data_IF_078174649911
#
_entry.id   IF_078174649911
#
_cell.length_a   1.000
_cell.length_b   1.000
_cell.length_c   1.000
_cell.angle_alpha   90.00
_cell.angle_beta   90.00
_cell.angle_gamma   90.00
#
_symmetry.space_group_name_H-M   'P 1'
#
loop_
_entity.id
_entity.type
_entity.pdbx_description
1 polymer ?
#
# COMPACT_ATOMS: atom_id res chain seq x y z
N UNK A 1 18.42 6.76 -15.46
CA UNK A 1 17.38 6.40 -14.66
C UNK A 1 17.38 4.99 -14.86
N UNK A 2 17.53 4.00 -13.60
CA UNK A 2 17.02 2.77 -13.54
C UNK A 2 16.17 2.37 -13.70
N UNK A 3 16.01 0.94 -15.15
CA UNK A 3 14.80 0.23 -14.92
C UNK A 3 14.43 -0.12 -14.11
N UNK A 4 13.06 0.00 -13.69
CA UNK A 4 12.16 -0.68 -12.48
C UNK A 4 11.71 -2.38 -12.79
N UNK A 5 12.02 -3.11 -12.24
CA UNK A 5 10.93 -4.36 -12.49
C UNK A 5 9.92 -4.51 -11.84
N UNK A 6 8.86 -4.82 -12.14
CA UNK A 6 7.83 -5.03 -11.21
C UNK A 6 7.48 -7.24 -10.83
N UNK A 7 7.08 -7.14 -9.33
CA UNK A 7 7.06 -8.28 -9.11
C UNK A 7 6.13 -8.47 -8.10
N UNK A 8 5.58 -9.66 -7.39
CA UNK A 8 4.33 -9.60 -6.42
C UNK A 8 5.68 -10.41 -5.47
N UNK A 9 5.13 -9.32 -4.47
CA UNK A 9 5.87 -9.78 -2.85
C UNK A 9 5.80 -11.07 -2.70
N UNK A 10 4.91 -11.98 -3.28
CA UNK A 10 5.18 -13.45 -2.65
C UNK A 10 6.11 -13.73 -3.12
N UNK A 11 6.66 -13.81 -4.57
CA UNK A 11 8.00 -13.77 -5.15
C UNK A 11 9.44 -13.67 -4.77
N UNK A 12 9.16 -12.57 -3.85
CA UNK A 12 10.75 -11.98 -2.66
C UNK A 12 11.12 -12.86 -1.45
N UNK A 13 12.17 -12.71 -1.26
CA UNK A 13 12.80 -13.86 0.14
C UNK A 13 12.52 -12.66 1.14
N UNK A 14 12.39 -13.34 1.81
CA UNK A 14 11.73 -13.07 3.60
C UNK A 14 12.60 -11.83 3.83
N UNK A 15 14.23 -11.62 3.70
CA UNK A 15 14.47 -10.05 3.44
C UNK A 15 14.08 -9.14 3.00
N UNK A 16 13.94 -9.31 1.20
CA UNK A 16 13.29 -8.30 0.59
C UNK A 16 11.72 -7.72 1.05
N UNK A 17 11.00 -8.83 1.32
CA UNK A 17 9.41 -8.83 1.83
C UNK A 17 9.73 -7.73 3.37
N UNK A 18 10.43 -7.94 4.17
CA UNK A 18 10.60 -7.29 5.52
C UNK A 18 11.44 -5.64 4.73
N UNK A 19 11.73 -5.53 4.13
CA UNK A 19 12.29 -4.13 3.59
C UNK A 19 11.00 -3.46 2.68
N UNK A 20 10.14 -4.55 1.95
CA UNK A 20 8.75 -3.75 1.51
C UNK A 20 7.74 -3.41 2.89
N UNK A 21 7.58 -4.33 3.94
CA UNK A 21 6.97 -3.82 5.24
C UNK A 21 7.90 -2.55 5.75
N UNK A 22 9.12 -2.77 5.72
CA UNK A 22 9.59 -1.10 6.24
C UNK A 22 9.38 0.43 5.17
N UNK A 23 9.18 -0.04 4.17
CA UNK A 23 8.50 1.02 3.00
C UNK A 23 7.28 1.24 3.46
N UNK A 24 6.36 0.52 3.96
CA UNK A 24 4.90 0.49 3.63
C UNK A 24 5.20 1.52 5.40
N UNK A 25 5.47 1.10 6.43
CA UNK A 25 5.60 1.15 7.97
C UNK A 25 6.31 2.46 7.62
N UNK A 26 7.51 3.37 7.26
CA UNK A 26 8.02 4.18 6.75
C UNK A 26 6.85 5.75 5.78
N UNK A 27 6.29 5.11 5.13
CA UNK A 27 5.31 6.14 4.67
C UNK A 27 4.38 6.53 5.07
N UNK A 28 3.32 5.24 6.05
CA UNK A 28 2.26 5.78 6.90
C UNK A 28 3.16 6.49 8.37
N UNK A 29 3.65 6.67 8.65
CA UNK A 29 4.00 6.33 9.80
C UNK A 29 3.59 7.88 11.02
N UNK A 30 3.07 8.86 9.95
CA UNK A 30 2.65 9.92 10.49
C UNK A 30 1.23 9.69 10.94
N UNK A 31 0.94 8.49 10.25
CA UNK A 31 -0.75 7.90 10.70
C UNK A 31 -0.82 7.06 11.94
N UNK A 32 0.05 5.88 11.87
CA UNK A 32 0.46 4.45 12.77
C UNK A 32 0.93 5.33 14.01
N UNK A 33 1.65 6.17 13.83
CA UNK A 33 2.17 6.88 15.15
C UNK A 33 1.39 7.11 16.36
N UNK A 34 0.16 7.47 16.33
CA UNK A 34 -0.60 7.07 17.16
C UNK A 34 -1.10 6.15 17.63
N UNK A 35 -0.69 4.91 17.11
CA UNK A 35 -0.97 3.61 17.65
C UNK A 35 0.32 3.44 18.88
N UNK A 36 1.68 3.14 18.02
CA UNK A 36 2.81 3.04 18.29
C UNK A 36 3.91 4.05 17.96
N UNK A 37 4.73 4.67 18.98
CA UNK A 37 5.91 5.24 18.51
C UNK A 37 7.68 4.94 17.76
N UNK A 38 7.24 3.42 18.24
CA UNK A 38 8.30 2.35 18.16
C UNK A 38 7.54 1.53 16.76
N UNK A 39 8.75 1.68 15.65
CA UNK A 39 9.31 1.28 14.72
C UNK A 39 8.83 0.04 14.85
N UNK A 40 9.48 -0.95 15.79
CA UNK A 40 9.80 -2.43 15.56
C UNK A 40 8.35 -3.08 15.74
N UNK A 41 7.74 -2.41 17.26
CA UNK A 41 6.35 -2.85 17.13
C UNK A 41 5.17 -2.22 15.97
N UNK A 42 5.53 -1.20 15.72
CA UNK A 42 5.01 -1.10 14.52
C UNK A 42 5.02 -1.78 13.29
N UNK A 43 5.96 -2.75 12.97
CA UNK A 43 6.51 -3.80 11.75
C UNK A 43 5.90 -5.00 12.76
N UNK A 44 5.64 -5.48 13.14
CA UNK A 44 5.39 -6.29 14.33
C UNK A 44 3.90 -6.62 14.04
N UNK A 45 3.03 -5.40 14.45
CA UNK A 45 1.71 -4.65 14.51
C UNK A 45 1.09 -5.28 13.14
N UNK A 46 2.04 -4.97 11.81
CA UNK A 46 1.70 -5.05 10.59
C UNK A 46 2.20 -5.83 10.20
N UNK A 47 2.75 -6.40 10.48
CA UNK A 47 3.79 -7.56 9.73
C UNK A 47 2.69 -8.39 8.82
N UNK A 48 1.61 -9.05 9.06
CA UNK A 48 0.78 -10.27 8.30
C UNK A 48 -0.48 -9.38 7.88
N UNK A 49 -0.39 -7.40 7.79
CA UNK A 49 -1.53 -6.94 7.11
C UNK A 49 -1.71 -6.91 5.68
N UNK A 50 -0.40 -6.91 5.13
CA UNK A 50 0.03 -7.23 3.90
C UNK A 50 -0.40 -8.28 3.21
N UNK A 51 -0.88 -8.69 2.35
CA UNK A 51 -1.48 -9.42 1.21
C UNK A 51 -0.92 -9.85 0.44
N UNK A 52 0.65 -11.03 0.30
CA UNK A 52 1.45 -10.71 -0.57
C UNK A 52 1.48 -11.21 -1.99
N UNK A 53 0.47 -12.03 -2.23
CA UNK A 53 -0.23 -12.21 -3.45
C UNK A 53 -0.53 -11.16 -4.31
N UNK A 54 -1.06 -9.85 -3.43
CA UNK A 54 -2.27 -8.55 -4.13
C UNK A 54 -0.87 -7.40 -3.67
N UNK A 55 0.33 -7.15 -3.15
CA UNK A 55 1.21 -6.53 -3.38
C UNK A 55 2.02 -6.84 -4.70
N UNK A 56 2.10 -5.64 -5.28
CA UNK A 56 2.95 -5.36 -6.54
C UNK A 56 4.52 -4.61 -5.75
N UNK A 57 5.49 -4.78 -6.39
CA UNK A 57 6.75 -4.38 -5.82
C UNK A 57 7.62 -3.91 -6.58
N UNK A 58 7.78 -2.39 -6.92
CA UNK A 58 8.89 -2.24 -8.18
C UNK A 58 10.16 -2.20 -7.20
N UNK A 59 11.08 -2.67 -8.36
CA UNK A 59 12.26 -3.39 -7.64
C UNK A 59 13.61 -2.72 -8.67
N UNK A 60 14.49 -2.13 -7.98
CA UNK A 60 15.94 -1.26 -8.56
C UNK A 60 17.03 -2.76 -8.14
N UNK A 61 17.09 -3.22 -9.52
CA UNK A 61 17.98 -4.80 -9.32
C UNK A 61 17.17 -5.50 -7.81
N UNK A 62 18.00 -6.07 -7.30
CA UNK A 62 17.31 -6.69 -6.29
C UNK A 62 16.66 -5.99 -5.22
N UNK A 63 16.44 -3.99 -4.80
CA UNK A 63 16.15 -3.68 -3.95
C UNK A 63 14.57 -3.36 -4.20
N UNK A 64 13.98 -3.53 -3.22
CA UNK A 64 12.84 -3.04 -3.36
C UNK A 64 12.67 -1.52 -2.90
N UNK A 65 11.65 -0.57 -4.31
CA UNK A 65 11.94 0.92 -4.17
C UNK A 65 10.63 1.54 -3.95
N UNK A 66 9.43 0.65 -4.29
CA UNK A 66 7.95 1.13 -4.14
C UNK A 66 7.31 -0.11 -4.08
N UNK A 67 6.22 0.30 -3.40
CA UNK A 67 5.01 -0.96 -3.22
C UNK A 67 3.60 -0.23 -3.61
N UNK A 68 2.86 -1.01 -4.22
CA UNK A 68 1.44 -0.67 -4.22
C UNK A 68 0.49 -2.07 -3.90
N UNK A 69 -0.71 -1.87 -3.43
CA UNK A 69 -1.51 -2.84 -2.60
C UNK A 69 -2.58 -2.73 -4.10
N UNK A 70 -3.08 -3.98 -4.51
CA UNK A 70 -3.86 -4.60 -5.75
C UNK A 70 -5.22 -4.78 -5.50
N UNK A 71 -6.19 -4.39 -5.27
CA UNK A 71 -7.21 -4.63 -4.65
C UNK A 71 -8.41 -4.71 -5.65
N UNK A 72 -10.03 -5.52 -5.68
CA UNK A 72 -10.75 -6.12 -5.99
C UNK A 72 -11.73 -6.04 -4.51
N UNK A 73 -13.07 -5.71 -6.10
CA UNK A 73 -14.78 -6.35 -4.96
C UNK A 73 -14.33 -7.06 -4.22
N UNK A 74 -13.61 -8.44 -4.63
CA UNK A 74 -13.68 -9.71 -3.82
C UNK A 74 -12.61 -9.88 -2.79
N UNK A 75 -11.29 -9.31 -2.81
CA UNK A 75 -10.38 -8.88 -2.04
C UNK A 75 -9.45 -7.65 -1.83
N UNK A 76 -9.12 -7.62 -0.83
CA UNK A 76 -8.46 -6.54 -0.03
C UNK A 76 -7.33 -6.88 -0.09
N UNK A 77 -6.11 -6.10 -0.62
CA UNK A 77 -4.39 -6.29 -0.63
C UNK A 77 -4.50 -6.14 1.03
N UNK A 78 -5.08 -5.31 2.19
CA UNK A 78 -4.87 -5.46 3.79
C UNK A 78 -5.73 -6.13 4.11
N UNK A 79 -5.04 -7.28 4.92
CA UNK A 79 -5.97 -7.89 5.98
C UNK A 79 -5.79 -7.88 7.49
N UNK A 80 -6.27 -6.98 8.31
CA UNK A 80 -6.04 -6.56 9.80
C UNK A 80 -5.70 -7.70 10.72
N UNK A 81 -4.74 -8.31 11.08
CA UNK A 81 -5.38 -9.33 12.02
C UNK A 81 -4.48 -9.13 13.67
N UNK A 82 -5.88 -9.77 14.31
CA UNK A 82 -5.79 -9.02 15.56
C UNK A 82 -4.85 -9.68 16.52
N UNK A 83 -4.23 -10.64 16.33
CA UNK A 83 -3.36 -10.85 17.38
C UNK A 83 -2.02 -10.19 17.58
N UNK A 84 -1.74 -9.91 16.32
CA UNK A 84 -0.59 -9.16 15.72
C UNK A 84 -1.05 -7.69 16.90
N UNK A 85 -1.79 -7.31 16.50
CA UNK A 85 -1.93 -5.91 17.06
C UNK A 85 -1.87 -6.02 18.37
N UNK A 86 -3.17 -6.86 19.20
CA UNK A 86 -2.59 -7.43 20.40
C UNK A 86 -1.52 -7.46 21.41
N UNK A 87 -0.54 -8.27 20.35
CA UNK A 87 0.47 -8.84 20.74
C UNK A 87 2.08 -7.27 20.63
N UNK A 88 1.66 -6.55 19.64
CA UNK A 88 2.75 -5.66 19.77
C UNK A 88 2.29 -3.96 20.50
N UNK A 89 0.96 -3.68 20.15
CA UNK A 89 0.42 -2.69 21.05
C UNK A 89 -0.52 -2.68 22.73
N UNK A 90 0.04 -3.83 22.89
CA UNK A 90 -0.83 -4.43 24.32
C UNK A 90 -2.38 -4.49 24.07
N UNK A 91 -3.33 -4.93 25.35
CA UNK A 91 -4.71 -4.92 25.00
C UNK A 91 -5.69 -3.80 24.64
N UNK A 92 -5.63 -2.64 25.29
CA UNK A 92 -6.40 -1.38 24.98
C UNK A 92 -5.90 -0.88 23.52
N UNK A 93 -4.79 -0.36 23.36
CA UNK A 93 -4.63 -0.16 21.82
C UNK A 93 -4.21 -1.22 20.85
N UNK A 94 -4.32 -2.41 21.25
CA UNK A 94 -4.70 -3.16 20.36
C UNK A 94 -5.64 -3.50 19.69
N UNK A 95 -6.96 -3.27 20.93
CA UNK A 95 -8.23 -3.68 20.61
C UNK A 95 -8.63 -2.32 19.43
N UNK A 96 -8.25 -0.87 20.01
CA UNK A 96 -8.33 0.25 19.54
C UNK A 96 -7.75 0.02 17.81
N UNK A 97 -6.81 -0.23 17.71
CA UNK A 97 -6.23 -0.04 16.26
C UNK A 97 -6.85 -1.34 15.76
N UNK A 98 -6.53 -2.11 16.24
CA UNK A 98 -7.95 -3.46 15.53
C UNK A 98 -9.11 -3.25 14.70
N UNK A 99 -9.56 -2.95 15.90
CA UNK A 99 -11.41 -1.95 15.63
C UNK A 99 -11.43 -1.04 14.21
N UNK A 100 -10.21 -0.15 14.34
CA UNK A 100 -9.87 0.89 13.62
C UNK A 100 -10.11 0.71 12.42
N UNK A 101 -8.87 -0.35 12.23
CA UNK A 101 -8.46 -0.62 10.55
C UNK A 101 -9.35 -1.84 10.31
N UNK A 102 -10.01 -2.13 11.17
CA UNK A 102 -11.20 -3.44 10.20
C UNK A 102 -12.15 -2.61 9.83
N UNK A 103 -12.20 -1.57 10.45
CA UNK A 103 -13.78 -0.78 9.77
C UNK A 103 -12.87 -0.24 9.02
N UNK A 104 -11.72 0.42 8.25
CA UNK A 104 -11.21 0.69 6.74
C UNK A 104 -11.29 0.01 5.91
N UNK A 105 -10.05 -1.20 6.44
CA UNK A 105 -9.72 -1.66 5.09
C UNK A 105 -10.42 -3.60 5.36
N UNK A 106 -11.60 -4.42 6.32
CA UNK A 106 -12.11 -4.86 6.52
C UNK A 106 -13.77 -5.30 6.03
N UNK A 107 -13.91 -4.41 5.08
CA UNK A 107 -15.39 -4.31 4.36
C UNK A 107 -14.57 -4.50 2.51
N UNK A 108 -15.92 -5.03 2.24
CA UNK A 108 -15.30 -5.44 0.46
C UNK A 108 -15.47 -3.77 -0.28
N UNK A 109 -15.01 -3.58 -1.01
CA UNK A 109 -14.72 -2.30 -2.03
C UNK A 109 -15.93 -2.40 -2.74
N UNK A 110 -16.95 -1.59 -2.58
CA UNK A 110 -18.04 -1.38 -3.58
C UNK A 110 -17.79 -0.55 -5.11
N UNK A 111 -17.03 -1.31 -6.02
CA UNK A 111 -16.57 -1.31 -7.39
C UNK A 111 -16.54 -2.34 -7.89
N UNK A 112 -16.62 -2.10 -9.57
CA UNK A 112 -17.49 -3.09 -10.29
C UNK A 112 -15.97 -3.82 -10.27
N UNK A 113 -16.73 -5.56 -11.29
CA UNK A 113 -15.60 -5.98 -11.63
C UNK A 113 -13.87 -6.41 -11.97
N UNK A 114 -14.27 -5.64 -12.99
CA UNK A 114 -13.21 -4.91 -13.77
C UNK A 114 -12.49 -3.90 -13.15
N UNK A 115 -12.61 -2.94 -12.28
CA UNK A 115 -11.99 -2.33 -11.26
C UNK A 115 -10.75 -3.22 -10.70
N UNK A 116 -9.51 -2.25 -10.76
CA UNK A 116 -8.19 -2.44 -9.77
C UNK A 116 -8.39 -1.36 -9.22
N UNK A 117 -8.24 -1.72 -7.64
CA UNK A 117 -8.23 -0.57 -7.01
C UNK A 117 -7.11 -0.66 -6.07
N UNK A 118 -6.17 0.67 -6.15
CA UNK A 118 -4.49 0.62 -6.04
C UNK A 118 -4.39 1.09 -4.56
N UNK A 119 -4.25 0.77 -3.72
CA UNK A 119 -4.54 0.94 -2.29
C UNK A 119 -2.91 1.21 -1.41
N UNK A 120 -2.80 1.73 -0.66
CA UNK A 120 -1.24 1.87 0.05
C UNK A 120 0.03 2.36 -0.65
N UNK A 121 0.00 3.19 -1.67
CA UNK A 121 0.78 3.61 -2.72
C UNK A 121 2.10 3.86 -2.13
N UNK A 122 3.09 3.50 -1.79
CA UNK A 122 3.95 3.41 -0.50
C UNK A 122 5.55 3.52 -1.50
N UNK A 123 6.53 4.38 -1.52
CA UNK A 123 7.53 4.45 -2.11
C UNK A 123 8.64 4.67 -1.03
N UNK A 124 9.94 4.08 -1.03
CA UNK A 124 11.39 4.37 -0.20
C UNK A 124 11.82 5.70 0.06
N UNK A 125 11.94 5.84 0.93
CA UNK A 125 12.44 7.63 1.24
C UNK A 125 13.64 8.51 0.21
N UNK A 126 14.33 7.09 0.01
CA UNK A 126 15.77 7.42 -0.46
C UNK A 126 15.29 7.70 -2.21
N UNK A 127 14.00 7.00 -2.56
CA UNK A 127 13.45 7.18 -3.73
C UNK A 127 12.54 7.93 -4.53
N UNK A 128 12.35 9.15 -2.70
CA UNK A 128 11.29 10.29 -3.27
C UNK A 128 12.03 11.11 -4.11
N UNK A 129 10.83 11.88 -5.06
CA UNK A 129 10.70 12.40 -6.07
C UNK A 129 11.58 12.72 -7.78
N UNK A 130 12.00 10.62 -7.22
CA UNK A 130 12.63 10.02 -8.85
C UNK A 130 11.38 9.86 -9.71
N UNK A 131 10.18 9.70 -9.33
CA UNK A 131 8.98 9.33 -10.42
C UNK A 131 8.49 7.65 -10.23
N UNK A 132 9.27 7.21 -9.23
CA UNK A 132 9.16 5.97 -9.02
C UNK A 132 7.42 4.84 -9.00
N UNK A 133 6.91 6.20 -7.98
CA UNK A 133 5.41 5.25 -8.06
C UNK A 133 4.50 5.80 -9.42
N UNK A 134 4.66 7.00 -9.61
CA UNK A 134 4.14 7.22 -11.08
C UNK A 134 4.66 5.86 -12.24
N UNK A 135 5.72 5.53 -12.28
CA UNK A 135 5.81 4.78 -13.48
C UNK A 135 5.49 3.35 -12.91
N UNK A 136 5.85 3.08 -11.29
CA UNK A 136 5.18 1.60 -11.31
C UNK A 136 3.31 1.40 -11.35
N UNK A 137 2.48 2.59 -11.18
CA UNK A 137 1.49 2.71 -11.45
C UNK A 137 0.96 2.46 -12.82
N UNK A 138 1.56 3.54 -13.67
CA UNK A 138 1.58 3.20 -15.29
C UNK A 138 1.85 1.70 -15.91
N UNK A 139 3.19 1.44 -15.27
CA UNK A 139 3.09 -0.15 -15.80
C UNK A 139 1.96 -1.07 -15.40
N UNK A 140 1.66 -1.11 -13.92
CA UNK A 140 0.37 -1.71 -13.62
C UNK A 140 -0.49 -1.07 -14.53
N UNK A 141 -1.39 -0.12 -14.77
CA UNK A 141 -2.27 -0.07 -15.90
C UNK A 141 -2.11 -0.70 -17.57
N UNK A 142 -1.22 -0.59 -17.96
CA UNK A 142 -0.40 -1.53 -19.08
C UNK A 142 -0.61 -2.76 -18.51
N UNK A 143 -0.49 -3.51 -18.02
CA UNK A 143 -0.23 -4.60 -17.73
C UNK A 143 -1.13 -5.45 -16.88
N UNK A 144 -1.76 -5.14 -16.28
CA UNK A 144 -3.01 -5.57 -15.61
C UNK A 144 -4.13 -5.58 -15.73
N UNK A 145 -4.96 -6.81 -16.05
CA UNK A 145 -5.66 -6.75 -16.89
C UNK A 145 -7.25 -6.47 -16.72
N UNK A 146 -7.38 -5.32 -16.53
CA UNK A 146 -8.25 -4.52 -15.90
C UNK A 146 -8.90 -3.19 -16.56
N UNK A 147 -9.98 -3.00 -16.26
CA UNK A 147 -10.50 -1.71 -17.29
C UNK A 147 -10.72 -0.33 -16.94
N UNK A 148 -10.61 -0.14 -16.10
CA UNK A 148 -10.30 0.59 -14.63
C UNK A 148 -9.87 0.51 -13.69
N UNK A 149 -8.98 1.92 -13.47
CA UNK A 149 -8.23 1.50 -12.18
C UNK A 149 -8.57 2.74 -11.38
N UNK A 150 -8.86 2.63 -9.88
CA UNK A 150 -8.97 3.42 -8.94
C UNK A 150 -7.61 3.81 -7.98
N UNK A 151 -8.02 4.69 -7.09
CA UNK A 151 -7.50 5.60 -5.74
C UNK A 151 -8.01 6.23 -4.97
N UNK A 152 -7.24 5.99 -4.15
CA UNK A 152 -7.82 7.44 -3.09
C UNK A 152 -6.55 8.33 -2.76
N UNK A 153 -6.79 9.40 -2.74
CA UNK A 153 -6.02 10.26 -2.18
C UNK A 153 -5.99 11.25 -1.33
N UNK A 154 -5.91 11.59 0.27
CA UNK A 154 -6.30 12.66 1.06
C UNK A 154 -5.54 13.97 0.59
N UNK A 155 -7.10 14.90 0.45
CA UNK A 155 -6.25 16.10 0.37
C UNK A 155 -5.51 16.59 0.40
N UNK A 156 -4.70 16.93 1.86
CA UNK A 156 -3.26 17.55 2.22
C UNK A 156 -2.11 16.79 1.41
N UNK A 157 -2.56 15.68 0.50
CA UNK A 157 -1.04 15.11 -0.09
C UNK A 157 -1.15 15.88 -1.47
N UNK A 158 -0.85 16.95 -1.61
CA UNK A 158 -0.83 17.34 -2.56
C UNK A 158 0.66 17.04 -3.52
N UNK A 159 1.90 16.35 -3.25
CA UNK A 159 2.52 15.37 -4.02
C UNK A 159 2.07 14.36 -4.59
N UNK A 160 1.21 13.79 -4.07
CA UNK A 160 0.63 12.09 -4.48
C UNK A 160 -0.31 12.64 -5.75
N UNK A 161 -1.02 13.76 -5.33
CA UNK A 161 -2.45 14.34 -6.06
C UNK A 161 -1.41 15.13 -7.52
N UNK A 162 -0.18 15.72 -7.39
CA UNK A 162 0.39 15.76 -8.66
C UNK A 162 0.63 14.51 -9.42
N UNK A 163 1.17 13.22 -9.21
CA UNK A 163 1.44 12.70 -9.39
C UNK A 163 0.37 11.68 -10.19
N UNK A 164 -0.41 11.44 -9.54
CA UNK A 164 -1.69 10.82 -10.02
C UNK A 164 -2.28 11.38 -11.03
N UNK A 165 -2.57 12.53 -10.85
CA UNK A 165 -3.09 13.51 -12.37
C UNK A 165 -2.30 13.65 -13.64
N UNK A 166 -1.05 13.15 -13.82
CA UNK A 166 -0.16 13.18 -14.65
C UNK A 166 -0.16 11.88 -15.15
N UNK A 167 -1.25 10.66 -14.51
CA UNK A 167 -1.08 9.51 -15.24
C UNK A 167 -2.48 9.16 -15.41
N UNK A 168 -3.51 9.98 -15.33
CA UNK A 168 -5.06 10.00 -16.29
C UNK A 168 -4.71 9.91 -17.44
N UNK A 169 -4.55 8.41 -18.24
CA UNK A 169 -4.87 8.41 -19.28
C UNK A 169 -5.77 7.27 -19.54
N UNK A 170 -6.49 6.55 -18.74
CA UNK A 170 -7.50 5.97 -18.77
C UNK A 170 -8.58 6.46 -17.45
N UNK A 171 -9.99 6.17 -17.30
CA UNK A 171 -10.98 6.55 -16.30
C UNK A 171 -10.50 5.91 -15.25
N UNK A 172 -9.62 7.20 -14.32
CA UNK A 172 -9.35 7.03 -12.34
C UNK A 172 -10.48 7.42 -11.88
N UNK A 173 -11.02 6.88 -11.03
CA UNK A 173 -12.26 7.04 -10.18
C UNK A 173 -10.86 7.67 -8.91
N UNK A 174 -11.28 9.31 -8.95
CA UNK A 174 -10.51 9.57 -7.95
C UNK A 174 -11.26 10.40 -6.79
N UNK A 175 -11.48 9.33 -5.59
CA UNK A 175 -12.35 9.62 -4.55
C UNK A 175 -11.52 10.41 -3.83
N UNK A 176 -11.71 11.58 -3.36
CA UNK A 176 -11.18 12.78 -2.34
C UNK A 176 -11.81 12.25 -1.01
N UNK A 177 -11.06 11.56 -0.27
CA UNK A 177 -11.39 11.33 0.78
C UNK A 177 -11.69 12.40 1.70
N UNK A 178 -12.65 12.76 2.77
CA UNK A 178 -12.76 13.73 3.79
C UNK A 178 -11.59 13.57 4.99
#
# INVERSE_FOLDING_TARGET
MTEITMVKMSDLSETQKEDVRKIFVSSYYKDMKTLHRDTDRLLGGFRRLLQEDLIRVAMDGERPVAMVGCSTNQRRAMEVNKEDFLANFGFLWGHVGYFSFRKEYGEPLDIDDDTLYFECVATNEADWCQGVAGRMLLKLIETEPYETFALDVVDSNGRAQSVYRKIVVKPIALAMGI
#
